data_IF_028078325268
#
_entry.id   IF_028078325268
#
_cell.length_a   1.000
_cell.length_b   1.000
_cell.length_c   1.000
_cell.angle_alpha   90.00
_cell.angle_beta   90.00
_cell.angle_gamma   90.00
#
_symmetry.space_group_name_H-M   'P 1'
#
loop_
_entity.id
_entity.type
_entity.pdbx_description
1 polymer ?
#
# COMPACT_ATOMS: atom_id res chain seq x y z
N UNK A 1 14.51 5.23 -21.47
CA UNK A 1 15.29 3.94 -21.86
C UNK A 1 15.45 2.81 -21.08
N UNK A 2 15.35 3.07 -19.88
CA UNK A 2 15.20 2.26 -18.78
C UNK A 2 15.62 0.26 -19.12
N UNK A 3 14.52 0.62 -20.27
CA UNK A 3 14.29 -0.93 -20.28
C UNK A 3 14.09 -1.97 -19.35
N UNK A 4 13.39 -0.94 -18.11
CA UNK A 4 13.09 -2.32 -17.06
C UNK A 4 11.51 -2.94 -17.02
N UNK A 5 10.66 -3.49 -18.27
CA UNK A 5 9.62 -4.18 -18.21
C UNK A 5 8.29 -3.64 -17.58
N UNK A 6 8.03 -2.19 -16.68
CA UNK A 6 7.83 -1.75 -15.63
C UNK A 6 6.43 -1.36 -16.59
N UNK A 7 6.21 -1.09 -18.19
CA UNK A 7 5.37 -1.26 -18.75
C UNK A 7 4.76 -2.70 -19.37
N UNK A 8 4.93 -3.54 -19.40
CA UNK A 8 4.55 -4.74 -19.67
C UNK A 8 5.06 -5.49 -20.87
N UNK A 9 5.87 -4.47 -21.65
CA UNK A 9 6.55 -4.59 -22.43
C UNK A 9 8.17 -5.39 -22.09
N UNK A 10 9.05 -5.95 -23.20
CA UNK A 10 9.89 -6.72 -23.30
C UNK A 10 11.32 -5.79 -23.14
N UNK A 11 10.88 -4.26 -23.30
CA UNK A 11 11.97 -2.80 -23.14
C UNK A 11 11.03 -2.09 -23.83
N UNK A 12 11.74 -0.77 -24.00
CA UNK A 12 11.75 0.58 -24.14
C UNK A 12 11.26 0.69 -25.92
N UNK A 13 12.19 -0.09 -26.46
CA UNK A 13 11.60 -0.34 -28.07
C UNK A 13 10.57 -1.50 -28.16
N UNK A 14 10.03 -2.16 -27.95
CA UNK A 14 8.89 -2.92 -27.76
C UNK A 14 7.44 -1.85 -27.48
N UNK A 15 8.13 -1.23 -26.02
CA UNK A 15 6.70 -0.28 -26.15
C UNK A 15 6.71 0.84 -27.02
N UNK A 16 7.48 1.26 -27.74
CA UNK A 16 7.90 2.33 -29.35
C UNK A 16 6.95 1.50 -30.01
N UNK A 17 7.43 0.26 -30.94
CA UNK A 17 6.89 -0.39 -32.18
C UNK A 17 5.20 -0.62 -31.18
N UNK A 18 4.62 -0.81 -30.32
CA UNK A 18 3.33 -1.18 -29.72
C UNK A 18 2.40 0.30 -29.46
N UNK A 19 3.20 1.32 -29.40
CA UNK A 19 2.74 2.48 -29.46
C UNK A 19 2.42 3.09 -30.51
N UNK A 20 3.31 2.92 -31.61
CA UNK A 20 3.16 3.42 -33.24
C UNK A 20 1.44 2.61 -33.65
N UNK A 21 1.76 1.35 -33.58
CA UNK A 21 0.63 0.47 -33.57
C UNK A 21 -0.77 0.59 -33.65
N UNK A 22 -0.98 1.10 -32.02
CA UNK A 22 -2.17 1.56 -31.37
C UNK A 22 -3.06 2.13 -31.77
N UNK A 23 -3.94 2.20 -31.85
CA UNK A 23 -5.18 3.14 -31.87
C UNK A 23 -5.13 4.77 -31.19
N UNK A 24 -4.78 4.34 -29.89
CA UNK A 24 -4.76 5.67 -28.67
C UNK A 24 -3.74 4.47 -27.83
N UNK A 25 -3.61 5.80 -27.17
CA UNK A 25 -2.18 5.51 -25.91
C UNK A 25 -3.18 4.72 -24.37
N UNK A 26 -4.18 4.65 -24.53
CA UNK A 26 -5.08 4.59 -23.27
C UNK A 26 -4.45 3.07 -22.74
N UNK A 27 -3.95 2.16 -23.57
CA UNK A 27 -3.25 0.90 -22.81
C UNK A 27 -1.76 1.07 -22.78
N UNK A 28 -1.00 1.66 -23.31
CA UNK A 28 0.39 2.05 -23.50
C UNK A 28 0.67 3.17 -22.74
N UNK A 29 1.15 2.86 -21.60
CA UNK A 29 1.37 3.90 -20.38
C UNK A 29 2.62 3.35 -19.93
N UNK A 30 4.09 4.19 -19.91
CA UNK A 30 5.34 4.08 -19.03
C UNK A 30 5.18 4.48 -17.87
N UNK A 31 4.90 3.98 -16.65
CA UNK A 31 4.90 4.10 -15.34
C UNK A 31 6.13 4.47 -15.10
N UNK A 32 7.49 4.30 -15.19
CA UNK A 32 9.08 4.96 -15.47
C UNK A 32 8.91 6.45 -15.77
N UNK A 33 8.57 6.65 -17.00
CA UNK A 33 8.59 7.50 -17.95
C UNK A 33 7.76 8.72 -16.93
N UNK A 34 6.60 8.43 -16.42
CA UNK A 34 5.24 8.99 -16.20
C UNK A 34 4.58 10.33 -17.34
N UNK A 35 3.67 11.08 -16.65
CA UNK A 35 2.79 12.04 -17.52
C UNK A 35 3.78 12.94 -18.50
N UNK A 36 5.28 13.23 -18.57
CA UNK A 36 6.21 13.53 -18.92
C UNK A 36 6.70 13.01 -20.25
N UNK A 37 7.11 12.08 -20.18
CA UNK A 37 7.33 10.79 -21.34
C UNK A 37 5.88 10.46 -22.13
N UNK A 38 5.01 10.35 -21.42
CA UNK A 38 3.77 9.91 -22.12
C UNK A 38 3.24 11.15 -23.06
N UNK A 39 3.01 12.58 -22.93
CA UNK A 39 3.09 13.69 -23.03
C UNK A 39 3.99 13.59 -24.48
N UNK A 40 5.17 13.48 -24.08
CA UNK A 40 6.62 13.49 -25.25
C UNK A 40 6.12 12.13 -26.45
N UNK A 41 5.41 10.91 -25.91
CA UNK A 41 5.38 10.28 -26.95
C UNK A 41 4.07 10.43 -27.86
N UNK A 42 2.97 10.92 -26.95
CA UNK A 42 1.53 11.26 -27.35
C UNK A 42 1.76 12.52 -28.50
N UNK A 43 2.63 13.66 -27.97
CA UNK A 43 2.95 14.56 -29.18
C UNK A 43 3.30 14.08 -30.40
N UNK A 44 4.19 13.34 -30.68
CA UNK A 44 5.31 12.25 -31.68
C UNK A 44 4.01 11.59 -32.79
N UNK A 45 3.46 10.94 -31.65
CA UNK A 45 2.04 10.17 -32.31
C UNK A 45 0.93 10.87 -32.93
N UNK A 46 0.50 12.29 -32.24
CA UNK A 46 -0.44 12.96 -32.42
C UNK A 46 -1.96 12.57 -32.05
N UNK A 47 -1.35 11.91 -31.06
CA UNK A 47 -2.60 11.29 -29.87
C UNK A 47 -2.67 12.43 -28.43
N UNK A 48 -3.82 13.01 -28.38
CA UNK A 48 -4.32 13.22 -27.04
C UNK A 48 -4.40 12.25 -25.56
N UNK A 49 -3.77 12.37 -24.47
CA UNK A 49 -3.58 11.81 -23.57
C UNK A 49 -4.16 12.19 -22.43
N UNK A 50 -4.57 11.41 -21.50
CA UNK A 50 -5.72 11.75 -19.65
C UNK A 50 -3.96 11.35 -18.97
N UNK A 51 -3.46 12.33 -18.15
CA UNK A 51 -3.05 12.33 -17.21
C UNK A 51 -3.38 11.57 -16.14
N UNK A 52 -2.15 10.70 -15.93
CA UNK A 52 -2.59 9.30 -14.60
C UNK A 52 -2.05 9.74 -13.44
N UNK A 53 -2.97 9.96 -12.51
CA UNK A 53 -2.48 10.18 -10.78
C UNK A 53 -0.79 9.90 -10.77
N UNK A 54 -0.08 10.50 -9.89
CA UNK A 54 0.90 9.76 -9.11
C UNK A 54 0.28 8.55 -8.71
N UNK A 55 1.27 7.51 -8.99
CA UNK A 55 0.79 6.44 -7.53
C UNK A 55 2.11 5.58 -6.82
N UNK A 56 2.10 4.86 -6.06
CA UNK A 56 2.90 4.23 -5.27
C UNK A 56 2.42 2.75 -4.68
N UNK A 57 3.67 1.68 -4.61
CA UNK A 57 3.03 0.76 -4.22
C UNK A 57 2.82 1.15 -2.15
N UNK A 58 1.88 0.09 -1.92
CA UNK A 58 1.78 0.20 -0.32
C UNK A 58 1.78 -1.77 -0.20
N UNK A 59 2.09 -1.93 0.83
CA UNK A 59 2.24 -3.22 2.17
C UNK A 59 1.19 -3.24 2.55
N UNK A 60 -0.38 -3.69 2.42
CA UNK A 60 -1.49 -4.40 3.35
C UNK A 60 -1.52 -5.51 4.58
N UNK A 61 -0.14 -4.94 4.80
CA UNK A 61 0.13 -6.08 6.25
C UNK A 61 0.94 -5.41 7.08
N UNK A 62 -0.10 -5.37 8.59
CA UNK A 62 0.60 -5.18 9.44
C UNK A 62 0.99 -6.11 10.74
N UNK A 63 1.18 -7.04 10.44
CA UNK A 63 1.71 -8.10 10.88
C UNK A 63 3.17 -8.21 11.45
N UNK A 64 3.81 -6.90 12.16
CA UNK A 64 4.78 -7.15 12.43
C UNK A 64 5.44 -8.65 12.90
N UNK A 65 6.58 -9.01 13.46
CA UNK A 65 6.95 -9.71 15.00
C UNK A 65 5.86 -9.89 15.92
N UNK A 66 5.71 -8.61 16.45
CA UNK A 66 4.76 -8.67 17.37
C UNK A 66 3.30 -8.86 17.40
N UNK A 67 3.28 -7.99 16.56
CA UNK A 67 1.60 -8.34 15.86
C UNK A 67 1.20 -9.74 15.89
N UNK A 68 2.01 -10.73 14.82
CA UNK A 68 2.18 -12.19 14.36
C UNK A 68 3.41 -12.79 14.84
N UNK A 69 3.63 -13.35 15.74
CA UNK A 69 4.00 -14.48 16.26
C UNK A 69 4.10 -15.51 15.77
N UNK A 70 5.59 -15.84 15.21
CA UNK A 70 5.95 -17.39 14.58
C UNK A 70 5.19 -18.65 15.37
N UNK A 71 4.48 -19.60 14.79
CA UNK A 71 4.22 -20.82 15.24
C UNK A 71 4.91 -21.71 15.09
N UNK A 72 5.61 -21.36 13.98
CA UNK A 72 6.18 -22.79 13.81
C UNK A 72 7.51 -22.18 12.58
N UNK A 73 8.82 -23.30 12.56
CA UNK A 73 10.31 -22.99 11.57
C UNK A 73 10.07 -23.47 10.31
N UNK A 74 9.87 -22.54 9.64
CA UNK A 74 10.46 -23.14 8.11
C UNK A 74 11.88 -23.37 7.74
N UNK A 75 12.27 -24.28 7.17
CA UNK A 75 13.86 -24.37 6.98
C UNK A 75 14.05 -24.79 5.48
N UNK A 76 13.14 -24.30 4.46
CA UNK A 76 13.18 -24.64 3.35
C UNK A 76 13.79 -23.38 2.70
N UNK A 77 13.54 -23.23 1.10
CA UNK A 77 14.34 -22.07 0.54
C UNK A 77 13.38 -20.73 1.12
N UNK A 78 14.46 -20.09 0.88
CA UNK A 78 13.87 -18.58 1.08
C UNK A 78 13.59 -17.49 -0.01
N UNK A 79 12.50 -18.17 -0.60
CA UNK A 79 11.54 -17.47 -1.05
C UNK A 79 10.03 -17.53 -1.18
N UNK A 80 9.29 -16.56 -1.05
CA UNK A 80 7.68 -16.27 -0.67
C UNK A 80 7.04 -16.91 -1.81
N UNK A 81 7.51 -17.16 -3.09
CA UNK A 81 7.12 -17.67 -3.80
C UNK A 81 6.91 -19.28 -3.79
N UNK A 82 8.28 -20.02 -3.20
CA UNK A 82 8.30 -21.31 -2.63
C UNK A 82 7.65 -21.66 -1.79
N UNK A 83 7.95 -20.55 -0.32
CA UNK A 83 7.00 -20.36 0.78
C UNK A 83 5.59 -20.85 0.80
N UNK A 84 5.01 -20.32 -0.18
CA UNK A 84 3.30 -19.93 -0.13
C UNK A 84 2.78 -21.05 -1.42
N UNK A 85 3.59 -21.97 -1.83
CA UNK A 85 3.08 -23.20 -2.50
C UNK A 85 3.25 -24.43 -1.77
N UNK A 86 4.49 -24.62 -0.90
CA UNK A 86 4.66 -25.66 -0.20
C UNK A 86 3.90 -25.44 0.82
N UNK A 87 3.44 -24.12 1.62
CA UNK A 87 3.84 -23.88 3.28
C UNK A 87 3.14 -22.41 3.38
N UNK A 88 2.19 -22.73 4.33
CA UNK A 88 1.21 -21.61 4.12
C UNK A 88 1.94 -20.11 5.05
N UNK A 89 3.31 -20.21 5.81
CA UNK A 89 4.32 -19.52 6.49
C UNK A 89 4.10 -19.87 7.65
N UNK A 90 5.29 -18.94 7.96
CA UNK A 90 5.79 -19.29 10.22
C UNK A 90 5.12 -18.95 11.30
N UNK A 91 3.96 -18.42 10.65
CA UNK A 91 2.83 -17.74 11.32
C UNK A 91 1.29 -18.35 11.29
N UNK A 92 0.53 -17.92 12.69
CA UNK A 92 -1.11 -18.40 11.86
C UNK A 92 -2.22 -18.00 11.35
N UNK A 93 -1.11 -16.53 10.50
CA UNK A 93 -2.01 -15.71 9.44
C UNK A 93 -1.89 -16.38 8.19
N UNK A 94 -2.66 -17.07 7.20
CA UNK A 94 -2.44 -17.42 5.68
C UNK A 94 -2.36 -16.61 4.85
N UNK A 95 -3.05 -15.37 5.16
CA UNK A 95 -2.56 -14.63 4.40
C UNK A 95 -1.36 -13.18 4.01
N UNK A 96 -0.92 -13.32 5.50
CA UNK A 96 -0.19 -12.23 5.94
C UNK A 96 1.46 -12.38 4.87
N UNK A 97 2.56 -11.51 5.64
CA UNK A 97 3.93 -11.46 4.83
C UNK A 97 4.70 -12.33 4.67
N UNK A 98 5.39 -13.10 4.02
CA UNK A 98 6.07 -14.24 4.39
C UNK A 98 7.84 -13.71 4.39
N UNK A 99 8.06 -12.45 4.33
CA UNK A 99 9.19 -12.05 4.94
C UNK A 99 10.05 -12.39 4.36
N UNK A 100 10.25 -13.07 3.03
CA UNK A 100 11.42 -13.77 2.32
C UNK A 100 11.90 -12.81 1.44
N UNK A 101 11.43 -11.71 1.25
CA UNK A 101 12.07 -10.38 0.30
C UNK A 101 11.71 -11.01 -1.24
N UNK A 102 10.77 -11.48 -2.05
CA UNK A 102 10.92 -11.75 -3.23
C UNK A 102 10.29 -10.18 -4.24
N UNK A 103 9.54 -9.56 -3.35
CA UNK A 103 9.33 -8.48 -3.83
C UNK A 103 10.14 -6.93 -4.00
N UNK A 104 11.31 -7.21 -2.88
CA UNK A 104 12.49 -6.42 -2.99
C UNK A 104 13.20 -6.76 -4.06
N UNK A 105 14.17 -8.18 -3.89
CA UNK A 105 14.68 -8.82 -5.43
C UNK A 105 13.66 -8.47 -6.57
N UNK A 106 12.49 -8.02 -7.10
CA UNK A 106 11.77 -7.89 -7.51
C UNK A 106 12.06 -6.60 -8.01
N UNK A 107 12.58 -5.50 -7.29
CA UNK A 107 12.36 -3.97 -7.21
C UNK A 107 13.49 -3.52 -8.18
N UNK A 108 13.49 -3.63 -8.84
CA UNK A 108 15.03 -2.42 -10.10
C UNK A 108 15.35 -1.10 -9.57
N UNK A 109 14.27 -0.84 -8.62
CA UNK A 109 14.41 0.60 -8.61
C UNK A 109 14.86 0.90 -6.98
N UNK A 110 15.60 -0.27 -6.34
CA UNK A 110 15.80 0.18 -5.23
C UNK A 110 14.82 0.73 -4.13
N UNK A 111 13.17 0.35 -4.36
CA UNK A 111 12.28 1.25 -3.47
C UNK A 111 11.72 0.80 -2.42
N UNK A 112 12.42 -0.76 -2.60
CA UNK A 112 11.81 -1.58 -1.65
C UNK A 112 12.88 -2.26 -0.83
N UNK A 113 12.78 -2.29 0.72
CA UNK A 113 13.41 -2.86 1.60
C UNK A 113 12.98 -3.93 2.89
N UNK A 114 13.82 -4.77 3.52
CA UNK A 114 13.03 -5.10 4.56
C UNK A 114 13.32 -4.51 5.71
N UNK A 115 12.72 -4.38 6.66
CA UNK A 115 12.60 -4.10 7.76
C UNK A 115 12.87 -4.90 8.90
N UNK A 116 13.99 -5.14 9.27
CA UNK A 116 14.37 -6.45 10.21
C UNK A 116 13.58 -6.62 11.62
N UNK A 117 13.25 -5.29 11.82
CA UNK A 117 12.51 -5.12 13.46
C UNK A 117 11.19 -5.64 12.97
N UNK A 118 10.45 -5.24 12.12
CA UNK A 118 8.81 -5.58 11.87
C UNK A 118 9.13 -6.58 11.05
N UNK A 119 10.02 -7.31 10.24
CA UNK A 119 10.05 -8.14 9.27
C UNK A 119 8.92 -7.99 8.52
N UNK A 120 8.66 -6.98 7.68
CA UNK A 120 7.63 -6.49 6.60
C UNK A 120 8.50 -5.40 5.57
N UNK A 121 8.03 -5.71 4.35
CA UNK A 121 8.49 -4.59 3.51
C UNK A 121 8.35 -3.67 3.28
N UNK A 122 9.52 -2.54 3.62
CA UNK A 122 9.05 -0.56 3.56
C UNK A 122 9.48 -0.15 2.24
N UNK A 123 8.03 0.54 1.70
CA UNK A 123 8.41 1.08 0.56
C UNK A 123 8.82 2.58 0.76
N UNK A 124 10.39 2.74 -0.46
CA UNK A 124 10.77 4.28 -0.38
C UNK A 124 9.93 5.09 -1.64
N UNK A 125 9.09 5.82 -1.03
CA UNK A 125 8.18 6.54 -2.05
C UNK A 125 9.25 7.41 -3.29
N UNK A 126 10.20 7.63 -3.09
CA UNK A 126 11.00 8.59 -3.28
C UNK A 126 11.32 7.56 -4.74
N UNK A 127 12.36 6.84 -4.24
CA UNK A 127 12.23 6.14 -5.41
C UNK A 127 11.37 4.78 -6.45
N UNK A 128 10.11 4.79 -6.07
CA UNK A 128 9.28 3.76 -6.32
C UNK A 128 8.61 4.99 -7.40
N UNK A 129 8.47 4.17 -8.11
CA UNK A 129 8.04 4.74 -9.96
C UNK A 129 6.89 3.84 -10.59
N UNK A 130 6.41 3.14 -9.37
CA UNK A 130 4.99 2.29 -9.66
C UNK A 130 4.93 1.37 -10.19
N UNK A 131 5.97 0.64 -10.48
CA UNK A 131 6.20 -0.47 -12.33
C UNK A 131 4.99 -1.01 -11.81
N UNK A 132 5.04 -2.07 -10.68
CA UNK A 132 4.07 -2.80 -10.46
C UNK A 132 5.11 -4.24 -10.27
N UNK A 133 6.27 -4.32 -10.78
CA UNK A 133 6.63 -5.91 -10.20
C UNK A 133 7.04 -5.97 -8.77
N UNK A 134 6.63 -5.51 -7.61
CA UNK A 134 6.86 -5.85 -6.62
C UNK A 134 5.51 -6.55 -5.95
N UNK A 135 4.07 -6.19 -6.99
CA UNK A 135 2.88 -6.38 -6.79
C UNK A 135 2.67 -8.16 -7.35
N UNK A 136 3.66 -8.13 -8.92
CA UNK A 136 3.37 -9.04 -9.81
C UNK A 136 4.19 -10.37 -8.72
N UNK A 137 5.29 -10.02 -8.03
CA UNK A 137 6.05 -10.58 -7.60
C UNK A 137 5.87 -11.39 -5.90
N UNK A 138 4.75 -10.86 -5.25
CA UNK A 138 3.47 -11.07 -4.38
C UNK A 138 3.25 -12.35 -4.20
N UNK A 139 3.46 -13.24 -3.90
CA UNK A 139 2.08 -14.70 -3.98
C UNK A 139 1.12 -14.50 -3.03
N UNK A 140 0.97 -13.97 -1.97
CA UNK A 140 -0.12 -13.23 -0.97
C UNK A 140 -1.12 -12.30 -1.34
N UNK A 141 -0.09 -11.29 -2.73
CA UNK A 141 -1.31 -10.19 -3.23
C UNK A 141 -1.47 -9.23 -1.75
N UNK A 142 -0.57 -8.79 -0.84
CA UNK A 142 -0.63 -8.14 -0.02
C UNK A 142 0.05 -6.51 -0.36
N UNK A 143 0.31 -6.30 -2.10
CA UNK A 143 0.84 -5.28 -2.54
C UNK A 143 0.29 -4.53 -3.62
N UNK A 144 -0.14 -3.66 -2.97
CA UNK A 144 -0.79 -3.14 -4.58
C UNK A 144 -0.22 -1.64 -4.76
N UNK A 145 -1.16 -0.61 -5.65
CA UNK A 145 -0.61 0.19 -6.55
C UNK A 145 -1.78 1.68 -6.02
N UNK A 146 -1.39 2.55 -5.31
CA UNK A 146 -2.39 3.40 -4.94
C UNK A 146 -1.89 5.04 -5.27
N UNK A 147 -2.91 5.42 -5.73
CA UNK A 147 -2.73 7.05 -5.74
C UNK A 147 -2.33 7.72 -4.89
N UNK A 148 -0.91 8.47 -4.96
CA UNK A 148 -0.31 9.61 -4.05
C UNK A 148 -1.42 10.54 -3.82
N UNK A 149 -2.13 10.84 -2.60
CA UNK A 149 -3.20 11.68 -2.77
C UNK A 149 -2.24 13.39 -2.87
N UNK A 150 -2.82 14.12 -2.15
CA UNK A 150 -1.88 15.89 -1.58
C UNK A 150 -0.96 15.67 -0.88
N UNK A 151 0.20 16.02 -1.19
CA UNK A 151 1.43 15.75 0.29
C UNK A 151 2.00 14.30 -0.04
N UNK A 152 1.38 13.10 -0.79
CA UNK A 152 1.74 11.78 -0.30
C UNK A 152 0.51 11.25 0.57
N UNK A 153 -0.29 11.45 0.94
CA UNK A 153 -1.58 11.49 1.99
C UNK A 153 -2.24 10.52 1.47
N UNK A 154 -2.14 9.37 2.81
CA UNK A 154 -2.83 7.61 2.12
C UNK A 154 -3.75 7.52 3.39
N UNK A 155 -4.87 6.73 2.96
CA UNK A 155 -5.49 5.90 4.19
C UNK A 155 -6.02 4.99 3.58
N UNK A 156 -5.40 3.92 4.11
CA UNK A 156 -5.75 2.08 3.69
C UNK A 156 -5.92 1.24 4.98
N UNK A 157 -6.36 0.34 4.39
CA UNK A 157 -6.39 -1.33 5.47
C UNK A 157 -4.95 -2.11 4.84
N UNK A 158 -4.54 -2.32 6.21
CA UNK A 158 -3.26 -2.79 6.16
C UNK A 158 -3.34 -4.36 6.52
N UNK A 159 -4.38 -5.01 6.11
CA UNK A 159 -4.58 -6.15 6.38
C UNK A 159 -5.45 -6.86 4.99
N UNK A 160 -5.29 -8.05 4.89
CA UNK A 160 -6.05 -9.13 3.85
C UNK A 160 -6.57 -10.30 4.26
N UNK A 161 -6.45 -10.22 5.59
CA UNK A 161 -6.92 -11.63 6.07
C UNK A 161 -8.32 -11.80 5.84
N UNK A 162 -8.70 -12.52 5.25
CA UNK A 162 -10.41 -13.01 5.19
C UNK A 162 -10.96 -13.98 6.29
N UNK A 163 -10.35 -14.27 7.08
CA UNK A 163 -10.91 -15.16 8.00
C UNK A 163 -11.74 -14.81 8.63
N UNK A 164 -12.70 -15.27 9.47
CA UNK A 164 -13.86 -14.76 10.69
C UNK A 164 -12.83 -13.99 11.79
N UNK A 165 -13.41 -12.72 12.27
CA UNK A 165 -12.93 -12.00 12.81
C UNK A 165 -12.26 -12.57 14.08
N UNK A 166 -12.46 -13.25 14.39
CA UNK A 166 -12.26 -13.79 15.67
C UNK A 166 -11.03 -14.74 15.20
N UNK A 167 -11.14 -15.40 14.27
CA UNK A 167 -9.88 -16.38 14.06
C UNK A 167 -8.59 -15.41 13.10
N UNK A 168 -8.89 -14.36 12.63
CA UNK A 168 -8.00 -13.14 12.59
C UNK A 168 -7.49 -12.67 13.60
N UNK A 169 -8.49 -12.38 14.67
CA UNK A 169 -7.79 -11.80 15.50
C UNK A 169 -6.68 -12.61 16.81
N UNK A 170 -6.89 -14.05 16.51
CA UNK A 170 -6.06 -15.14 17.27
C UNK A 170 -4.74 -15.09 16.45
N UNK A 171 -4.63 -14.79 15.61
CA UNK A 171 -3.75 -14.95 14.52
C UNK A 171 -2.69 -13.89 14.24
N UNK A 172 -3.19 -12.61 14.47
CA UNK A 172 -2.67 -11.14 14.06
C UNK A 172 -3.35 -10.35 15.18
N UNK A 173 -2.53 -9.81 16.16
CA UNK A 173 -3.29 -8.20 16.81
C UNK A 173 -3.73 -7.23 16.21
N UNK A 174 -3.15 -7.07 15.09
CA UNK A 174 -3.41 -5.52 13.99
C UNK A 174 -4.51 -6.20 12.81
N UNK A 175 -4.93 -7.34 12.71
CA UNK A 175 -5.99 -7.98 11.97
C UNK A 175 -7.22 -6.87 11.78
N UNK A 176 -7.75 -7.25 10.91
CA UNK A 176 -9.17 -6.31 10.44
C UNK A 176 -9.51 -7.39 11.11
N UNK A 177 -10.83 -7.30 11.47
CA UNK A 177 -11.85 -8.18 12.44
C UNK A 177 -13.07 -8.23 11.25
N UNK A 178 -13.25 -7.37 9.95
CA UNK A 178 -14.55 -7.21 9.48
C UNK A 178 -15.75 -6.22 10.37
N UNK A 179 -15.02 -5.68 11.20
CA UNK A 179 -16.28 -5.30 12.07
C UNK A 179 -16.85 -3.94 11.39
N UNK A 180 -17.06 -3.51 10.47
CA UNK A 180 -18.03 -2.76 9.80
C UNK A 180 -17.67 -1.58 9.95
N UNK A 181 -17.53 -0.98 11.11
CA UNK A 181 -17.69 0.24 12.01
C UNK A 181 -17.06 1.41 10.94
N UNK A 182 -15.63 1.00 10.03
CA UNK A 182 -15.31 2.43 9.72
C UNK A 182 -15.66 2.43 8.61
N UNK A 183 -16.77 1.11 7.83
CA UNK A 183 -17.79 2.08 6.56
C UNK A 183 -18.65 2.53 7.02
N UNK A 184 -19.77 2.00 8.68
CA UNK A 184 -20.59 3.39 9.18
C UNK A 184 -20.31 4.85 9.43
N UNK A 185 -19.42 5.25 9.80
CA UNK A 185 -18.74 6.62 9.58
C UNK A 185 -18.03 7.34 8.16
N UNK A 186 -17.47 6.53 7.31
CA UNK A 186 -17.38 6.88 6.22
C UNK A 186 -18.65 7.71 4.87
N UNK A 187 -18.23 9.10 5.31
CA UNK A 187 -19.30 10.01 4.40
C UNK A 187 -19.10 9.95 3.17
N UNK A 188 -17.99 9.14 2.51
CA UNK A 188 -17.81 9.36 1.37
C UNK A 188 -18.08 7.80 0.68
N UNK A 189 -18.64 7.02 1.22
CA UNK A 189 -19.16 5.77 1.39
C UNK A 189 -18.14 4.73 0.23
N UNK A 190 -16.48 5.35 0.65
CA UNK A 190 -15.27 4.49 0.01
C UNK A 190 -15.07 3.53 0.83
N UNK A 191 -15.45 2.76 1.61
CA UNK A 191 -15.22 1.82 2.19
C UNK A 191 -16.13 0.89 2.43
N UNK A 192 -15.91 -0.63 1.56
CA UNK A 192 -16.57 -2.24 1.57
C UNK A 192 -15.80 -2.75 2.55
N UNK A 193 -16.50 -3.51 3.16
CA UNK A 193 -16.38 -4.56 3.66
C UNK A 193 -16.84 -6.17 3.41
N UNK A 194 -15.74 -6.38 2.35
CA UNK A 194 -16.49 -8.15 1.95
C UNK A 194 -15.24 -9.35 2.51
N UNK A 195 -15.85 -10.24 2.65
CA UNK A 195 -14.84 -11.55 2.96
C UNK A 195 -13.97 -11.12 4.29
N UNK A 196 -15.03 -10.79 5.56
CA UNK A 196 -14.18 -10.46 6.37
C UNK A 196 -13.07 -9.36 6.48
N UNK A 197 -12.52 -8.69 5.53
CA UNK A 197 -11.84 -7.69 5.33
C UNK A 197 -12.77 -6.11 5.17
N UNK A 198 -11.99 -4.83 5.28
CA UNK A 198 -12.81 -3.65 4.69
C UNK A 198 -11.50 -3.46 3.98
N UNK A 199 -11.76 -2.98 2.87
CA UNK A 199 -11.20 -2.26 1.66
C UNK A 199 -11.76 -0.36 1.42
N UNK A 200 -10.91 0.32 1.57
CA UNK A 200 -10.65 1.56 1.17
C UNK A 200 -10.08 2.05 -0.17
N UNK A 201 -11.53 2.37 -0.85
CA UNK A 201 -11.51 2.92 -2.46
C UNK A 201 -10.88 3.89 -1.94
N UNK A 202 -9.34 4.44 -2.77
CA UNK A 202 -8.40 5.43 -2.87
C UNK A 202 -9.54 6.66 -3.79
N UNK A 203 -10.14 6.03 -4.54
CA UNK A 203 -10.72 7.11 -5.61
C UNK A 203 -11.76 8.13 -5.23
N UNK A 204 -12.42 7.34 -4.40
CA UNK A 204 -13.71 7.71 -3.49
C UNK A 204 -12.99 8.32 -2.04
N UNK A 205 -12.28 8.02 -1.56
CA UNK A 205 -11.42 8.61 0.06
C UNK A 205 -11.33 10.15 -0.30
N UNK A 206 -11.51 10.50 1.00
CA UNK A 206 -11.68 12.30 0.86
C UNK A 206 -10.58 12.49 2.23
N UNK A 207 -9.38 11.11 2.43
CA UNK A 207 -8.40 11.53 3.42
C UNK A 207 -8.81 11.89 4.53
N UNK A 208 -9.98 11.45 5.12
CA UNK A 208 -10.67 12.63 6.67
C UNK A 208 -9.90 11.86 7.64
N UNK A 209 -9.57 10.75 8.02
CA UNK A 209 -9.20 9.81 9.30
C UNK A 209 -10.07 9.40 9.83
N UNK A 210 -11.43 9.48 10.18
CA UNK A 210 -12.09 9.17 10.91
C UNK A 210 -12.26 7.89 10.96
N UNK A 211 -12.24 7.19 9.82
CA UNK A 211 -12.18 5.52 9.87
C UNK A 211 -10.90 5.18 11.03
N UNK A 212 -10.01 5.88 10.36
CA UNK A 212 -8.31 5.23 11.51
C UNK A 212 -8.62 5.11 12.91
N UNK A 213 -9.40 6.29 13.28
CA UNK A 213 -9.63 6.58 14.80
C UNK A 213 -11.09 5.67 15.45
N UNK A 214 -11.56 4.83 14.62
CA UNK A 214 -12.55 4.20 14.67
C UNK A 214 -11.75 2.85 14.47
N UNK A 215 -10.93 2.45 13.99
CA UNK A 215 -10.75 0.91 13.96
C UNK A 215 -10.06 0.44 15.54
N UNK A 216 -10.56 -0.66 15.59
CA UNK A 216 -10.58 -1.05 17.40
C UNK A 216 -9.15 -2.23 17.17
N UNK A 217 -8.50 -2.64 16.28
CA UNK A 217 -7.41 -3.17 15.75
C UNK A 217 -5.96 -2.50 15.18
N UNK A 218 -7.07 -1.23 14.86
CA UNK A 218 -5.39 -0.44 14.33
C UNK A 218 -5.03 -0.72 12.86
N UNK A 219 -5.68 -1.85 12.08
CA UNK A 219 -6.16 -2.28 10.56
C UNK A 219 -5.85 -0.72 9.71
N UNK A 220 -6.49 0.16 10.02
CA UNK A 220 -6.33 1.17 9.00
C UNK A 220 -4.94 2.28 9.07
N UNK A 221 -4.57 1.86 8.58
CA UNK A 221 -3.18 3.27 8.13
C UNK A 221 -3.32 4.40 7.64
N UNK A 222 -2.86 5.67 8.64
CA UNK A 222 -2.84 7.32 7.31
C UNK A 222 -0.99 7.33 7.48
N UNK A 223 -0.80 7.42 6.29
CA UNK A 223 0.25 7.72 5.54
C UNK A 223 0.41 9.54 5.18
N UNK A 224 1.53 9.79 5.71
CA UNK A 224 1.88 11.05 5.46
C UNK A 224 1.35 12.38 5.91
N UNK A 225 0.47 12.27 6.79
CA UNK A 225 -0.36 13.25 7.55
C UNK A 225 0.09 14.39 8.30
N UNK A 226 0.21 15.56 8.12
CA UNK A 226 0.64 16.62 9.47
C UNK A 226 0.35 16.42 10.24
N UNK A 227 1.64 16.06 11.34
CA UNK A 227 1.26 15.84 12.55
C UNK A 227 0.77 17.20 13.28
N UNK A 228 -0.32 16.94 13.74
CA UNK A 228 -0.72 18.20 14.29
C UNK A 228 -0.47 18.82 15.61
N UNK A 229 0.58 19.48 15.93
CA UNK A 229 0.71 19.78 17.60
C UNK A 229 -0.43 20.19 18.18
N UNK A 230 0.11 19.27 19.56
CA UNK A 230 -1.28 19.59 20.10
C UNK A 230 -1.74 21.30 20.83
N UNK A 231 -3.02 21.32 20.20
CA UNK A 231 -2.79 22.92 20.67
C UNK A 231 -2.31 22.97 22.33
N UNK A 232 -1.46 24.09 22.80
CA UNK A 232 -1.17 24.14 23.64
C UNK A 232 -2.52 24.72 24.45
N UNK A 233 -2.76 23.62 26.06
CA UNK A 233 -3.74 24.47 26.91
C UNK A 233 -3.69 25.00 26.83
N UNK A 234 -5.14 26.26 27.39
CA UNK A 234 -4.93 27.33 27.68
C UNK A 234 -4.48 27.84 28.67
N UNK A 235 -3.61 28.76 29.33
CA UNK A 235 -2.90 29.06 30.57
C UNK A 235 -4.18 29.33 31.29
N UNK A 236 -4.67 29.35 32.18
CA UNK A 236 -5.38 29.41 32.95
C UNK A 236 -4.16 30.93 34.00
N UNK A 237 -4.65 31.91 33.76
CA UNK A 237 -4.09 33.13 34.67
C UNK A 237 -4.88 33.34 35.97
N UNK A 238 -4.10 32.61 37.19
CA UNK A 238 -4.18 32.80 38.31
C UNK A 238 -4.46 34.19 38.71
N UNK A 239 -5.68 34.54 38.39
CA UNK A 239 -5.95 35.94 39.55
C UNK A 239 -5.60 36.45 41.00
N UNK A 240 -4.47 36.57 41.18
CA UNK A 240 -3.50 37.22 42.39
C UNK A 240 -4.81 37.97 43.38
N UNK A 241 -5.34 37.15 44.27
CA UNK A 241 -6.54 38.53 45.26
C UNK A 241 -5.35 38.95 46.12
N UNK A 242 -5.55 40.71 46.02
CA UNK A 242 -4.88 41.37 46.64
C UNK A 242 -5.50 41.72 47.78
N UNK A 243 -5.40 40.85 48.74
CA UNK A 243 -5.90 41.21 49.96
C UNK A 243 -5.19 42.30 51.13
N UNK A 244 -5.62 43.61 50.81
CA UNK A 244 -4.89 44.72 51.53
C UNK A 244 -5.58 45.07 53.04
#
# INVERSE_FOLDING_TARGET
GANCGGCGFAGCRAFADAAVKAPNLDNNYCPVGGNEVMKKVAAILGYEIKEKAPMVAVVRCNGTCENRPRTNIYGGSSSCKVKASLYAGDTACPYGCLGCGDCVNACQFGALSMDETTGLPVVDETKCTACGACVKACPKSIIELRNKGPRGMRVYVSCVNKDKGVVARKACSAACIGCGKCAKVCASEAITVENNVAYIDFTKCRLCKKCVAECPTGAIHDVNFPVLKPKAAPVEEKKEENNG
#
